data_IF_975298821349
#
_entry.id   IF_975298821349
#
_cell.length_a   1.000
_cell.length_b   1.000
_cell.length_c   1.000
_cell.angle_alpha   90.00
_cell.angle_beta   90.00
_cell.angle_gamma   90.00
#
_symmetry.space_group_name_H-M   'P 1'
#
loop_
_entity.id
_entity.type
_entity.pdbx_description
1 polymer ?
#
# COMPACT_ATOMS: atom_id res chain seq x y z
N UNK A 1 -20.79 -17.71 59.00
CA UNK A 1 -20.53 -17.68 57.39
C UNK A 1 -21.30 -19.37 57.02
N UNK A 2 -21.32 -19.18 55.96
CA UNK A 2 -21.96 -20.28 54.81
C UNK A 2 -23.02 -20.55 55.01
N UNK A 3 -24.23 -19.50 55.27
CA UNK A 3 -25.09 -19.56 55.15
C UNK A 3 -25.80 -18.66 53.44
N UNK A 4 -26.79 -19.78 52.90
CA UNK A 4 -26.91 -19.55 51.52
C UNK A 4 -28.30 -18.78 51.33
N UNK A 5 -28.62 -17.62 50.89
CA UNK A 5 -30.08 -16.52 50.55
C UNK A 5 -30.29 -16.36 49.19
N UNK A 6 -31.54 -16.20 49.08
CA UNK A 6 -32.07 -16.15 47.40
C UNK A 6 -31.03 -14.58 47.01
N UNK A 7 -30.58 -14.61 45.86
CA UNK A 7 -29.88 -13.29 44.67
C UNK A 7 -31.10 -12.67 44.40
N UNK A 8 -31.30 -11.52 45.22
CA UNK A 8 -32.16 -10.30 44.63
C UNK A 8 -32.35 -10.06 43.24
N UNK A 9 -31.35 -10.06 42.38
CA UNK A 9 -30.91 -9.79 41.29
C UNK A 9 -30.88 -11.26 40.36
N UNK A 10 -30.47 -12.08 40.61
CA UNK A 10 -30.88 -12.92 39.68
C UNK A 10 -31.58 -14.41 40.61
N UNK A 11 -32.49 -15.14 40.28
CA UNK A 11 -33.16 -16.40 40.51
C UNK A 11 -32.92 -17.51 40.40
N UNK A 12 -31.67 -17.28 39.67
CA UNK A 12 -30.52 -18.84 39.51
C UNK A 12 -29.47 -18.98 40.06
N UNK A 13 -29.11 -17.93 41.34
CA UNK A 13 -27.92 -18.00 41.64
C UNK A 13 -27.84 -17.12 43.50
N UNK A 14 -27.63 -17.99 44.60
CA UNK A 14 -27.86 -18.32 45.36
C UNK A 14 -25.97 -16.85 46.43
N UNK A 15 -26.72 -16.24 47.48
CA UNK A 15 -26.01 -15.16 48.04
C UNK A 15 -24.95 -16.34 49.10
N UNK A 16 -23.65 -15.97 49.80
CA UNK A 16 -23.54 -16.65 50.58
C UNK A 16 -22.75 -15.89 51.41
N UNK A 17 -23.07 -15.93 53.04
CA UNK A 17 -22.70 -14.81 53.78
C UNK A 17 -20.76 -15.76 53.99
N UNK A 18 -19.75 -14.25 53.62
CA UNK A 18 -18.55 -15.21 54.34
C UNK A 18 -17.90 -14.00 55.36
N UNK A 19 -17.51 -14.29 56.27
CA UNK A 19 -16.59 -13.19 57.09
C UNK A 19 -17.24 -12.03 57.59
N UNK A 20 -18.67 -12.25 57.75
CA UNK A 20 -20.04 -11.01 58.31
C UNK A 20 -20.13 -10.22 56.85
N UNK A 21 -19.58 -10.79 55.31
CA UNK A 21 -20.02 -9.67 54.07
C UNK A 21 -21.07 -11.06 53.41
N UNK A 22 -21.77 -10.16 52.98
CA UNK A 22 -22.46 -11.40 51.74
C UNK A 22 -21.57 -11.12 50.30
N UNK A 23 -21.31 -12.13 50.08
CA UNK A 23 -20.93 -12.47 48.68
C UNK A 23 -21.66 -12.58 47.68
N UNK A 24 -22.01 -11.72 46.36
CA UNK A 24 -22.64 -12.13 45.38
C UNK A 24 -22.13 -12.91 44.45
N UNK A 25 -22.58 -13.47 44.02
CA UNK A 25 -22.50 -13.97 42.28
C UNK A 25 -22.07 -12.74 41.16
N UNK A 26 -21.08 -13.39 41.04
CA UNK A 26 -20.78 -12.48 39.54
C UNK A 26 -21.81 -12.41 38.53
N UNK A 27 -22.15 -10.95 38.47
CA UNK A 27 -23.17 -11.14 36.98
C UNK A 27 -22.84 -11.59 35.69
N UNK A 28 -23.50 -12.04 34.71
CA UNK A 28 -23.52 -12.21 33.65
C UNK A 28 -23.89 -10.72 32.79
N UNK A 29 -22.86 -11.04 31.65
CA UNK A 29 -23.05 -9.89 30.64
C UNK A 29 -23.87 -9.92 29.55
N UNK A 30 -25.08 -8.68 29.29
CA UNK A 30 -25.76 -8.66 27.84
C UNK A 30 -24.42 -7.70 27.22
N UNK A 31 -24.84 -8.07 25.71
CA UNK A 31 -23.98 -7.47 24.62
C UNK A 31 -24.10 -7.63 23.20
N UNK A 32 -24.87 -6.51 22.37
CA UNK A 32 -25.30 -6.91 21.51
C UNK A 32 -26.62 -7.88 21.05
N UNK A 33 -27.38 -7.69 22.38
CA UNK A 33 -28.99 -8.53 22.51
C UNK A 33 -28.20 -10.15 22.59
N UNK A 34 -26.86 -10.36 22.66
CA UNK A 34 -26.72 -12.11 23.62
C UNK A 34 -25.97 -11.81 25.04
N UNK A 35 -26.82 -12.79 25.55
CA UNK A 35 -25.96 -13.46 26.95
C UNK A 35 -24.54 -14.23 26.91
N UNK A 36 -23.31 -13.57 27.90
CA UNK A 36 -22.51 -14.14 28.51
C UNK A 36 -22.21 -14.51 29.62
N UNK A 37 -21.57 -15.56 29.96
CA UNK A 37 -21.36 -15.89 31.38
C UNK A 37 -20.32 -15.53 31.71
N UNK A 38 -20.10 -14.97 33.18
CA UNK A 38 -18.78 -14.31 34.13
C UNK A 38 -17.61 -15.30 33.59
N UNK A 39 -16.81 -14.80 33.15
CA UNK A 39 -15.44 -15.11 32.66
C UNK A 39 -15.48 -15.51 31.08
N UNK A 40 -16.46 -15.76 30.39
CA UNK A 40 -16.67 -16.28 29.01
C UNK A 40 -15.48 -15.16 28.26
N UNK A 41 -15.22 -15.54 27.56
CA UNK A 41 -14.35 -14.75 26.56
C UNK A 41 -15.03 -14.93 25.15
N UNK A 42 -15.22 -13.96 23.89
CA UNK A 42 -15.71 -14.38 23.14
C UNK A 42 -14.88 -13.11 21.85
N UNK A 43 -15.39 -13.13 20.53
CA UNK A 43 -15.16 -12.32 19.71
C UNK A 43 -16.44 -11.32 19.55
N UNK A 44 -15.84 -9.93 19.01
CA UNK A 44 -16.85 -8.97 18.62
C UNK A 44 -17.48 -9.36 17.26
N UNK A 45 -18.46 -9.07 17.65
CA UNK A 45 -19.65 -9.95 16.16
C UNK A 45 -19.36 -9.04 15.04
N UNK A 46 -19.46 -8.23 15.21
CA UNK A 46 -18.99 -6.84 14.01
C UNK A 46 -17.28 -6.60 13.47
N UNK A 47 -16.76 -7.49 14.68
CA UNK A 47 -15.01 -6.82 14.31
C UNK A 47 -14.14 -8.07 15.55
N UNK A 48 -14.29 -9.29 14.39
CA UNK A 48 -13.30 -10.14 14.90
C UNK A 48 -11.71 -10.08 15.18
N UNK A 49 -11.01 -8.84 14.81
CA UNK A 49 -10.19 -7.97 15.69
C UNK A 49 -10.14 -7.84 17.10
N UNK A 50 -11.44 -7.33 17.60
CA UNK A 50 -11.75 -7.29 19.37
C UNK A 50 -11.95 -8.85 19.97
N UNK A 51 -11.35 -9.19 21.06
CA UNK A 51 -11.71 -9.84 21.73
C UNK A 51 -12.21 -9.42 23.38
N UNK A 52 -13.15 -10.15 23.41
CA UNK A 52 -14.45 -9.69 24.53
C UNK A 52 -14.33 -10.53 25.82
N UNK A 53 -13.92 -10.05 26.71
CA UNK A 53 -14.48 -10.65 28.20
C UNK A 53 -15.27 -10.01 28.89
N UNK A 54 -16.43 -10.72 29.71
CA UNK A 54 -17.22 -10.83 30.21
C UNK A 54 -16.92 -10.53 31.86
N UNK A 55 -16.71 -9.99 32.48
CA UNK A 55 -16.13 -9.55 33.80
C UNK A 55 -17.50 -8.79 35.10
N UNK A 56 -18.10 -9.26 35.76
CA UNK A 56 -18.72 -9.19 36.66
C UNK A 56 -19.88 -7.97 36.23
N UNK A 57 -20.82 -8.28 35.12
CA UNK A 57 -21.76 -7.69 34.46
C UNK A 57 -21.09 -6.61 33.23
N UNK A 58 -20.13 -6.37 32.97
CA UNK A 58 -19.38 -5.76 32.28
C UNK A 58 -18.54 -5.92 31.53
N UNK A 59 -18.65 -5.96 29.96
CA UNK A 59 -17.81 -6.66 29.15
C UNK A 59 -16.81 -5.38 28.47
N UNK A 60 -15.84 -5.75 28.24
CA UNK A 60 -14.19 -5.43 27.86
C UNK A 60 -13.72 -5.82 26.63
N UNK A 61 -13.62 -5.03 25.52
CA UNK A 61 -13.35 -5.51 24.51
C UNK A 61 -12.38 -4.56 24.02
N UNK A 62 -10.88 -5.50 23.65
CA UNK A 62 -9.40 -4.98 23.50
C UNK A 62 -9.26 -5.72 21.85
N UNK A 63 -8.62 -4.39 20.97
CA UNK A 63 -7.69 -5.26 20.00
C UNK A 63 -6.88 -6.40 20.31
N UNK A 64 -6.91 -7.67 19.34
CA UNK A 64 -5.56 -8.30 19.67
C UNK A 64 -4.37 -7.49 19.16
N UNK A 65 -3.50 -8.18 19.91
CA UNK A 65 -1.86 -7.52 19.87
C UNK A 65 -1.39 -8.19 18.54
N UNK A 66 -1.16 -7.32 17.63
CA UNK A 66 -0.38 -7.66 16.69
C UNK A 66 1.10 -7.79 17.07
N UNK A 67 1.49 -8.97 16.07
CA UNK A 67 2.67 -8.94 16.21
C UNK A 67 3.46 -7.98 15.38
N UNK A 68 4.95 -7.30 15.98
CA UNK A 68 5.60 -6.09 15.39
C UNK A 68 6.00 -6.41 13.85
N UNK A 69 5.38 -5.58 13.01
CA UNK A 69 5.78 -5.94 11.93
C UNK A 69 6.48 -4.22 11.24
N UNK A 70 7.96 -4.61 11.24
CA UNK A 70 9.16 -3.46 10.81
C UNK A 70 8.79 -3.36 8.85
N UNK A 71 7.85 -3.12 8.44
CA UNK A 71 7.35 -2.89 7.25
C UNK A 71 6.43 -1.45 6.97
N UNK A 72 7.00 -1.24 6.04
CA UNK A 72 6.18 0.39 5.51
C UNK A 72 5.29 0.24 4.64
N UNK A 73 4.88 -0.87 4.04
CA UNK A 73 4.00 -0.51 3.18
C UNK A 73 3.14 -1.80 3.50
N UNK A 74 3.09 -2.57 4.31
CA UNK A 74 2.34 -3.57 4.75
C UNK A 74 0.32 -3.72 4.13
N UNK A 75 -0.23 -4.99 3.69
CA UNK A 75 -1.32 -4.90 3.48
C UNK A 75 -2.18 -5.59 4.80
N UNK A 76 -2.93 -5.01 4.74
CA UNK A 76 -4.29 -5.48 5.89
C UNK A 76 -4.76 -6.48 5.41
N UNK A 77 -3.89 -7.53 6.00
CA UNK A 77 -5.12 -9.07 6.30
C UNK A 77 -5.76 -9.37 7.49
N UNK A 78 -7.16 -9.87 7.68
CA UNK A 78 -7.61 -9.88 8.84
C UNK A 78 -8.01 -9.30 9.77
N UNK A 79 -6.91 -9.08 10.52
CA UNK A 79 -6.85 -8.20 11.72
C UNK A 79 -5.61 -7.90 11.83
N UNK A 80 -3.87 -8.06 11.67
CA UNK A 80 -2.91 -7.67 11.44
C UNK A 80 -2.10 -7.23 9.85
N UNK A 81 -1.22 -6.58 10.03
CA UNK A 81 -0.43 -6.15 8.81
C UNK A 81 0.30 -6.91 8.46
N UNK A 82 0.45 -8.15 7.24
CA UNK A 82 1.41 -8.76 6.89
C UNK A 82 2.51 -7.86 5.79
N UNK A 83 3.43 -8.65 5.90
CA UNK A 83 4.80 -7.53 5.11
C UNK A 83 5.38 -8.69 4.51
N UNK A 84 4.27 -9.91 3.70
CA UNK A 84 5.03 -10.79 2.56
C UNK A 84 5.00 -10.20 1.37
N UNK A 85 3.98 -9.29 1.07
CA UNK A 85 3.79 -8.26 -0.54
C UNK A 85 3.05 -6.68 0.07
N UNK A 86 3.57 -5.70 -0.87
CA UNK A 86 3.45 -4.33 -0.55
C UNK A 86 2.36 -4.24 -1.05
N UNK A 87 1.69 -3.06 -0.37
CA UNK A 87 0.56 -1.75 -1.02
C UNK A 87 1.28 -0.60 -1.10
N UNK A 88 1.14 -0.65 -2.60
CA UNK A 88 1.42 0.87 -3.02
C UNK A 88 0.75 1.27 -3.76
N UNK A 89 0.44 2.48 -4.04
CA UNK A 89 -0.53 3.08 -4.59
C UNK A 89 -2.18 2.38 -4.96
N UNK A 90 -2.61 1.85 -3.68
CA UNK A 90 -3.67 1.28 -4.11
C UNK A 90 -3.46 -0.65 -4.88
N UNK A 91 -2.37 -0.94 -5.14
CA UNK A 91 -2.16 -1.69 -6.23
C UNK A 91 -1.03 -2.85 -5.21
N UNK A 92 -1.21 -3.93 -5.23
CA UNK A 92 -0.75 -4.99 -4.50
C UNK A 92 0.32 -5.40 -5.29
N UNK A 93 1.61 -5.46 -4.77
CA UNK A 93 3.00 -5.73 -5.83
C UNK A 93 3.34 -6.97 -4.53
N UNK A 94 3.63 -8.10 -5.29
CA UNK A 94 4.07 -9.45 -4.93
C UNK A 94 5.64 -9.03 -4.13
N UNK A 95 6.45 -10.08 -3.41
CA UNK A 95 7.38 -9.87 -3.08
C UNK A 95 8.70 -9.98 -4.74
N UNK A 96 9.52 -8.95 -4.22
CA UNK A 96 10.79 -9.26 -5.65
C UNK A 96 9.97 -8.29 -6.80
N UNK A 97 8.64 -8.40 -6.84
CA UNK A 97 7.93 -7.07 -7.85
C UNK A 97 8.75 -6.26 -8.42
N UNK A 98 9.42 -5.38 -9.64
CA UNK A 98 9.34 -4.47 -9.52
C UNK A 98 8.42 -3.92 -10.65
N UNK A 99 8.28 -2.46 -10.65
CA UNK A 99 7.50 -1.77 -11.23
C UNK A 99 8.02 -0.14 -10.91
N UNK A 100 6.87 0.40 -11.79
CA UNK A 100 7.43 1.97 -12.11
C UNK A 100 6.13 2.87 -11.31
N UNK A 101 6.54 3.69 -10.45
CA UNK A 101 5.55 4.35 -10.10
C UNK A 101 4.65 5.50 -10.71
N UNK A 102 3.87 5.32 -10.08
CA UNK A 102 2.70 6.77 -11.31
C UNK A 102 3.14 8.13 -10.97
N UNK A 103 4.31 8.79 -9.89
CA UNK A 103 4.21 9.70 -10.25
C UNK A 103 5.30 10.21 -11.26
N UNK A 104 6.14 9.54 -11.32
CA UNK A 104 7.53 9.67 -12.19
C UNK A 104 7.82 8.27 -12.66
N UNK A 105 8.29 8.57 -14.20
CA UNK A 105 8.80 7.16 -15.15
C UNK A 105 10.51 7.06 -15.23
N UNK A 106 10.98 7.76 -14.16
CA UNK A 106 12.06 7.80 -13.95
C UNK A 106 12.67 7.07 -12.46
N UNK A 107 11.72 6.82 -12.24
CA UNK A 107 12.23 5.43 -10.71
C UNK A 107 11.85 4.18 -10.94
N UNK A 108 12.21 3.37 -10.54
CA UNK A 108 12.16 1.72 -10.25
C UNK A 108 12.16 1.23 -8.80
N UNK A 109 10.67 0.94 -8.92
CA UNK A 109 10.54 0.26 -7.20
C UNK A 109 10.58 -1.25 -7.03
N UNK A 110 10.67 -1.25 -5.98
CA UNK A 110 10.93 -2.93 -5.94
C UNK A 110 10.31 -3.01 -5.00
N UNK A 111 9.40 -4.39 -4.15
CA UNK A 111 8.43 -4.67 -3.00
C UNK A 111 9.46 -5.71 -2.47
N UNK A 112 9.72 -5.25 -1.45
CA UNK A 112 11.03 -6.33 -0.71
C UNK A 112 10.17 -6.81 0.80
N UNK A 113 9.02 -7.63 0.83
CA UNK A 113 8.92 -7.72 2.33
C UNK A 113 7.77 -7.07 3.04
N UNK A 114 6.92 -6.34 2.14
CA UNK A 114 6.42 -5.26 2.77
C UNK A 114 7.04 -3.62 2.87
N UNK A 115 8.30 -3.86 2.68
CA UNK A 115 8.66 -2.60 2.07
C UNK A 115 9.07 -2.06 0.48
N UNK A 116 8.44 -1.09 0.32
CA UNK A 116 9.01 -0.88 -1.32
C UNK A 116 10.22 0.32 -1.32
N UNK A 117 11.34 -0.18 -2.11
CA UNK A 117 12.36 0.75 -2.07
C UNK A 117 12.68 1.16 -3.43
N UNK A 118 12.43 2.63 -4.03
CA UNK A 118 12.54 3.15 -4.95
C UNK A 118 13.78 3.33 -5.32
N UNK A 119 14.40 3.10 -6.50
CA UNK A 119 15.83 3.72 -6.99
C UNK A 119 15.58 4.62 -8.58
N UNK A 120 16.66 6.05 -8.88
CA UNK A 120 16.74 6.14 -10.00
C UNK A 120 16.60 4.76 -10.95
N UNK A 121 16.25 5.64 -12.24
CA UNK A 121 16.63 4.52 -13.34
C UNK A 121 18.10 5.10 -14.04
N UNK A 122 18.65 4.19 -14.26
CA UNK A 122 19.64 4.52 -15.56
C UNK A 122 19.76 4.50 -16.77
N UNK A 123 19.48 5.45 -17.57
CA UNK A 123 19.54 5.74 -18.92
C UNK A 123 20.46 5.29 -19.74
N UNK A 124 20.61 4.46 -21.21
CA UNK A 124 21.76 4.39 -21.51
C UNK A 124 22.19 5.70 -22.13
N UNK A 125 23.42 5.68 -22.40
CA UNK A 125 24.03 6.72 -23.04
C UNK A 125 23.73 6.67 -24.45
N UNK A 126 23.18 8.07 -25.19
CA UNK A 126 22.84 8.41 -26.57
C UNK A 126 23.83 9.21 -27.12
N UNK A 127 24.46 8.87 -28.39
CA UNK A 127 24.84 9.04 -29.54
C UNK A 127 24.82 10.60 -30.44
N UNK A 128 23.62 10.74 -30.18
CA UNK A 128 22.89 11.92 -30.81
C UNK A 128 23.71 13.21 -30.32
N UNK A 129 23.22 14.19 -31.32
CA UNK A 129 23.95 15.32 -30.71
C UNK A 129 22.68 16.16 -29.85
N UNK A 130 21.52 16.10 -30.37
CA UNK A 130 20.07 16.58 -29.63
C UNK A 130 18.91 15.41 -29.28
N UNK A 131 19.46 14.63 -28.12
CA UNK A 131 18.45 13.37 -27.54
C UNK A 131 17.18 13.97 -27.26
N UNK A 132 15.97 13.45 -27.34
CA UNK A 132 14.39 13.95 -26.89
C UNK A 132 13.98 13.00 -25.75
N UNK A 133 13.53 13.36 -24.87
CA UNK A 133 12.52 12.53 -23.77
C UNK A 133 11.09 12.69 -23.86
N UNK A 134 10.64 11.94 -24.24
CA UNK A 134 9.02 11.56 -24.68
C UNK A 134 8.09 11.77 -23.80
N UNK A 135 6.61 12.62 -23.66
CA UNK A 135 5.83 12.88 -22.77
C UNK A 135 5.77 11.58 -22.08
N UNK A 136 5.47 11.26 -20.61
CA UNK A 136 5.17 9.98 -20.04
C UNK A 136 7.09 8.63 -20.38
N UNK A 137 7.90 8.86 -20.81
CA UNK A 137 9.25 8.34 -20.41
C UNK A 137 10.22 9.25 -19.79
N UNK A 138 11.07 8.26 -19.05
CA UNK A 138 12.25 8.86 -18.29
C UNK A 138 13.32 8.80 -19.03
N UNK A 139 13.70 7.57 -20.25
CA UNK A 139 14.98 7.74 -21.07
C UNK A 139 14.80 8.84 -21.92
N UNK A 140 16.16 9.31 -22.15
CA UNK A 140 16.12 10.21 -23.59
C UNK A 140 16.46 9.21 -24.91
N UNK A 141 15.61 9.45 -26.19
CA UNK A 141 15.78 8.63 -27.47
C UNK A 141 16.40 9.95 -28.39
N UNK A 142 17.08 9.34 -29.26
CA UNK A 142 17.49 9.67 -30.89
C UNK A 142 16.34 10.12 -31.21
N UNK A 143 15.98 11.30 -31.34
CA UNK A 143 14.43 11.39 -32.50
C UNK A 143 15.51 11.46 -34.21
N UNK A 144 15.13 10.82 -35.02
CA UNK A 144 15.19 10.66 -36.57
C UNK A 144 14.26 12.00 -37.43
N UNK A 145 14.94 12.21 -38.28
CA UNK A 145 13.99 13.06 -39.08
C UNK A 145 13.26 11.98 -40.03
N UNK A 146 12.33 12.12 -41.22
CA UNK A 146 11.81 11.78 -42.41
C UNK A 146 12.06 12.71 -43.36
N UNK A 147 12.41 12.79 -44.35
CA UNK A 147 12.37 13.05 -45.42
C UNK A 147 12.13 11.93 -46.81
N UNK A 148 10.76 12.12 -47.81
CA UNK A 148 10.38 11.20 -48.85
C UNK A 148 11.27 10.12 -48.14
N UNK A 149 10.30 9.47 -47.13
CA UNK A 149 10.13 8.38 -47.13
C UNK A 149 11.39 7.76 -46.36
N UNK A 150 12.26 8.41 -46.65
CA UNK A 150 13.47 7.95 -45.90
C UNK A 150 13.86 8.49 -44.50
N UNK A 151 14.52 7.53 -43.68
CA UNK A 151 14.34 7.90 -41.86
C UNK A 151 16.62 8.39 -42.13
N UNK A 152 16.25 9.57 -41.46
CA UNK A 152 17.87 9.95 -41.17
C UNK A 152 17.64 9.89 -39.70
N UNK A 153 18.99 9.19 -39.16
CA UNK A 153 19.50 9.62 -37.65
C UNK A 153 19.78 11.04 -37.07
N UNK A 154 19.42 11.46 -36.02
CA UNK A 154 19.98 12.62 -35.62
C UNK A 154 21.43 13.11 -35.88
N UNK A 155 21.60 14.57 -36.37
CA UNK A 155 22.97 14.75 -36.83
C UNK A 155 23.17 14.08 -38.14
N UNK A 156 22.80 13.55 -38.88
CA UNK A 156 22.91 12.86 -40.35
C UNK A 156 22.55 13.84 -41.23
N UNK A 157 23.59 14.28 -42.62
CA UNK A 157 23.31 15.19 -43.05
C UNK A 157 23.10 14.37 -44.45
N UNK A 158 22.35 15.14 -45.55
CA UNK A 158 22.07 14.58 -47.23
C UNK A 158 21.89 15.90 -48.02
N UNK A 159 21.73 15.76 -48.77
CA UNK A 159 21.66 16.91 -49.88
C UNK A 159 19.96 16.39 -50.49
N UNK A 160 19.20 17.60 -50.33
CA UNK A 160 18.11 17.67 -50.56
C UNK A 160 18.28 17.89 -52.23
N UNK A 161 18.84 18.85 -52.72
CA UNK A 161 19.02 19.47 -53.80
C UNK A 161 20.43 19.72 -54.13
N UNK A 162 21.04 20.58 -55.17
CA UNK A 162 22.60 20.51 -55.68
C UNK A 162 22.89 22.21 -54.49
N UNK A 163 21.96 22.79 -54.04
CA UNK A 163 22.34 23.76 -53.17
C UNK A 163 21.93 23.70 -51.80
N UNK A 164 20.98 22.60 -51.91
CA UNK A 164 20.80 22.64 -50.41
C UNK A 164 21.18 21.21 -49.30
N UNK A 165 21.99 21.41 -48.71
CA UNK A 165 22.32 20.59 -47.50
C UNK A 165 21.58 20.54 -46.28
N UNK A 166 20.95 19.38 -45.95
CA UNK A 166 20.14 19.59 -44.49
C UNK A 166 20.90 18.45 -43.48
N UNK A 167 20.89 18.83 -42.50
CA UNK A 167 21.08 17.90 -41.23
C UNK A 167 20.03 18.08 -40.34
N UNK A 168 19.86 16.86 -40.33
CA UNK A 168 19.03 16.04 -39.06
C UNK A 168 18.91 16.56 -37.63
N UNK A 169 17.99 17.69 -37.42
CA UNK A 169 17.75 18.36 -35.89
C UNK A 169 16.99 17.53 -35.32
N UNK A 170 16.29 16.72 -34.27
CA UNK A 170 15.15 17.10 -33.80
C UNK A 170 13.61 17.19 -34.17
N UNK A 171 13.63 15.59 -34.96
CA UNK A 171 12.81 15.74 -36.19
C UNK A 171 12.97 16.67 -37.64
N UNK A 172 13.33 17.68 -36.99
CA UNK A 172 13.57 18.79 -38.04
C UNK A 172 14.86 18.67 -39.52
N UNK A 173 14.47 19.31 -40.36
CA UNK A 173 15.38 19.65 -41.49
C UNK A 173 16.13 20.77 -41.32
N UNK A 174 17.28 21.26 -40.64
CA UNK A 174 18.02 22.28 -41.25
C UNK A 174 18.72 22.40 -42.13
N UNK A 175 19.00 23.64 -43.13
CA UNK A 175 19.41 23.88 -44.26
C UNK A 175 20.27 25.26 -43.81
N UNK A 176 21.24 25.17 -44.50
CA UNK A 176 21.96 26.60 -43.79
C UNK A 176 21.63 28.37 -44.87
N UNK A 177 20.80 27.82 -45.34
CA UNK A 177 20.03 28.57 -46.95
C UNK A 177 18.20 28.85 -46.33
N UNK A 178 18.10 28.49 -45.35
CA UNK A 178 16.70 28.88 -44.93
C UNK A 178 16.89 29.66 -43.63
N UNK A 179 16.51 30.82 -43.31
CA UNK A 179 16.12 32.00 -42.50
C UNK A 179 14.74 31.20 -41.91
N UNK A 180 14.89 31.12 -40.43
CA UNK A 180 13.61 31.26 -39.08
C UNK A 180 11.92 32.14 -39.95
N UNK A 181 11.45 32.16 -40.10
CA UNK A 181 10.21 33.25 -40.66
C UNK A 181 9.29 32.19 -39.42
#
# INVERSE_FOLDING_TARGET
DGEAFPNPVSVCEECRCQSGRIDYPPADCEFEQRFYRHMERFFHPNDNCRSCACNNGTVQCHRKPCPSAPCTHSIPQDCCPHCDSCLYEGVIHAHTHTFTPSFDPCWRCTCVRGTVSCVPRDCPPTVCAHPVVRPGHCCPECSGCVQNERRFTDGQSWSLDRCTVCTCQVHNCLSPLQPVI
#
